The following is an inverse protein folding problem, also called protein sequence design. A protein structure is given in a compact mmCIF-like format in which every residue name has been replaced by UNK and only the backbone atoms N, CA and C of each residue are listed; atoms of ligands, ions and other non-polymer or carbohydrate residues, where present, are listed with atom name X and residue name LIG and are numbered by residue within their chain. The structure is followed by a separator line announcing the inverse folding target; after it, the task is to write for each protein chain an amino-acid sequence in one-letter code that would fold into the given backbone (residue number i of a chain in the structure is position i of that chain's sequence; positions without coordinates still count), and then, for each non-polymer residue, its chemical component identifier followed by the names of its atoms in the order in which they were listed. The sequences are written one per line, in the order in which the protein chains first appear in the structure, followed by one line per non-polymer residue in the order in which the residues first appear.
data_IF_809217155788
#
_entry.id   IF_809217155788
#
_cell.length_a   1.000
_cell.length_b   1.000
_cell.length_c   1.000
_cell.angle_alpha   90.00
_cell.angle_beta   90.00
_cell.angle_gamma   90.00
#
_symmetry.space_group_name_H-M   'P 1'
#
loop_
_entity.id
_entity.type
_entity.pdbx_description
1 polymer ?
#
# COMPACT_ATOMS: atom_id res chain seq x y z
N UNK A 1 11.42 -39.93 -6.96
CA UNK A 1 12.48 -40.04 -6.79
C UNK A 1 12.98 -39.20 -6.06
N UNK A 2 13.22 -39.55 -4.56
CA UNK A 2 13.52 -38.77 -3.12
C UNK A 2 14.80 -38.66 -3.35
N UNK A 3 15.42 -37.49 -3.30
CA UNK A 3 16.68 -37.10 -3.44
C UNK A 3 16.71 -36.63 -1.46
N UNK A 4 17.73 -37.25 -1.25
CA UNK A 4 18.37 -37.36 0.07
C UNK A 4 19.16 -35.84 0.30
N UNK A 5 18.51 -35.27 1.48
CA UNK A 5 19.57 -34.06 2.22
C UNK A 5 20.47 -34.86 2.68
N UNK A 6 21.24 -34.21 2.79
CA UNK A 6 22.62 -34.29 3.89
C UNK A 6 22.37 -33.52 4.74
N UNK A 7 22.69 -34.29 5.59
CA UNK A 7 23.08 -33.73 6.86
C UNK A 7 24.35 -32.80 6.98
N UNK A 8 24.45 -31.42 6.53
CA UNK A 8 25.21 -30.42 6.70
C UNK A 8 25.17 -29.19 5.73
N UNK A 9 24.28 -28.70 4.73
CA UNK A 9 24.21 -27.80 4.19
C UNK A 9 24.09 -26.60 4.60
N UNK A 10 25.09 -26.15 5.16
CA UNK A 10 24.82 -24.43 6.01
C UNK A 10 24.07 -23.67 4.21
N UNK A 11 23.07 -22.68 4.97
CA UNK A 11 22.93 -22.18 4.14
C UNK A 11 23.83 -20.54 3.73
N UNK A 12 24.90 -20.63 4.52
CA UNK A 12 26.02 -19.77 4.17
C UNK A 12 26.71 -20.44 5.47
N UNK A 13 27.37 -20.58 4.64
CA UNK A 13 29.22 -21.69 5.27
C UNK A 13 30.07 -20.92 5.93
N UNK A 14 29.85 -19.68 5.60
CA UNK A 14 31.18 -18.60 6.07
C UNK A 14 30.64 -17.59 7.10
N UNK A 15 28.98 -17.64 7.88
CA UNK A 15 28.62 -16.75 8.83
C UNK A 15 29.27 -15.62 7.93
N UNK A 16 28.67 -15.17 6.89
CA UNK A 16 29.06 -13.65 6.54
C UNK A 16 27.81 -12.61 6.65
N UNK A 17 27.28 -12.82 7.51
CA UNK A 17 26.02 -12.07 8.22
C UNK A 17 26.30 -11.60 9.93
N UNK A 18 25.56 -10.45 10.37
CA UNK A 18 26.06 -9.69 11.29
C UNK A 18 25.57 -10.62 13.04
N UNK A 19 27.18 -10.81 13.66
CA UNK A 19 26.48 -11.60 15.12
C UNK A 19 25.41 -11.35 15.33
N UNK A 20 24.71 -12.61 16.07
CA UNK A 20 23.70 -12.61 16.91
C UNK A 20 23.41 -13.55 17.84
N UNK A 21 22.98 -13.49 18.82
CA UNK A 21 22.23 -14.10 19.85
C UNK A 21 21.91 -15.42 19.98
N UNK A 22 21.45 -15.97 18.42
CA UNK A 22 20.83 -17.01 18.38
C UNK A 22 21.67 -17.99 17.74
N UNK A 23 21.44 -19.50 18.36
CA UNK A 23 22.02 -20.04 17.37
C UNK A 23 21.98 -20.54 15.73
N UNK A 24 23.48 -20.53 15.21
CA UNK A 24 23.55 -20.38 13.73
C UNK A 24 22.28 -21.65 13.07
N UNK A 25 21.80 -22.44 13.50
CA UNK A 25 21.12 -23.06 12.80
C UNK A 25 19.54 -22.29 12.75
N UNK A 26 19.18 -21.81 13.73
CA UNK A 26 18.33 -20.52 13.69
C UNK A 26 18.18 -19.45 12.81
N UNK A 27 19.26 -19.19 13.03
CA UNK A 27 19.60 -17.81 12.35
C UNK A 27 19.49 -17.68 10.48
N UNK A 28 20.53 -18.98 9.92
CA UNK A 28 20.06 -19.40 8.78
C UNK A 28 18.67 -20.12 8.62
N UNK A 29 18.11 -20.19 9.04
CA UNK A 29 16.22 -20.68 8.78
C UNK A 29 15.47 -19.68 8.32
N UNK A 30 15.93 -18.63 9.74
CA UNK A 30 15.21 -16.82 9.60
C UNK A 30 15.26 -16.47 8.76
N UNK A 31 16.52 -16.51 7.51
CA UNK A 31 17.48 -16.03 6.57
C UNK A 31 16.64 -16.74 5.33
N UNK A 32 16.84 -17.80 5.31
CA UNK A 32 16.16 -18.42 4.00
C UNK A 32 14.78 -17.69 4.33
N UNK A 33 13.72 -18.12 5.25
CA UNK A 33 12.49 -17.62 5.47
C UNK A 33 12.14 -16.91 4.95
N UNK A 34 13.25 -14.95 5.25
CA UNK A 34 13.22 -13.93 4.57
C UNK A 34 13.65 -14.10 3.23
N UNK A 35 14.11 -14.85 2.68
CA UNK A 35 14.83 -14.65 1.49
C UNK A 35 13.28 -15.55 0.78
N UNK A 36 12.45 -16.19 0.76
CA UNK A 36 11.86 -17.42 0.54
C UNK A 36 10.30 -17.02 0.47
N UNK A 37 10.18 -15.89 1.16
CA UNK A 37 8.87 -15.87 2.26
C UNK A 37 8.34 -14.62 2.15
N UNK A 38 9.26 -13.82 3.11
CA UNK A 38 9.12 -12.72 3.60
C UNK A 38 9.40 -11.59 2.09
N UNK A 39 10.25 -11.43 1.69
CA UNK A 39 10.48 -10.54 0.75
C UNK A 39 9.81 -10.73 -0.68
N UNK A 40 8.86 -11.23 -0.42
CA UNK A 40 7.85 -11.64 -1.29
C UNK A 40 6.25 -11.19 -0.90
N UNK A 41 6.22 -11.30 0.03
CA UNK A 41 5.38 -10.79 1.23
C UNK A 41 5.36 -9.29 1.36
N UNK A 42 6.51 -8.85 1.39
CA UNK A 42 6.68 -7.23 1.43
C UNK A 42 6.19 -6.78 0.27
N UNK A 43 6.87 -7.41 -0.93
CA UNK A 43 6.74 -6.72 -2.01
C UNK A 43 5.96 -7.62 -3.21
N UNK A 44 4.93 -7.97 -2.97
CA UNK A 44 4.05 -8.79 -3.79
C UNK A 44 3.54 -8.19 -5.42
N UNK A 45 4.15 -6.61 -5.44
CA UNK A 45 4.26 -5.83 -6.90
C UNK A 45 5.14 -6.68 -8.09
N UNK A 46 6.31 -7.54 -6.97
CA UNK A 46 7.58 -8.02 -7.95
C UNK A 46 8.01 -9.46 -7.36
N UNK A 47 6.89 -10.28 -8.28
CA UNK A 47 7.21 -11.83 -7.62
C UNK A 47 9.17 -11.86 -7.87
N UNK A 48 9.79 -11.43 -9.00
CA UNK A 48 10.12 -11.92 -9.83
C UNK A 48 11.77 -12.07 -8.53
N UNK A 49 12.58 -13.18 -8.11
CA UNK A 49 13.68 -12.82 -7.36
C UNK A 49 14.85 -12.49 -7.89
N UNK A 50 15.00 -11.76 -9.35
CA UNK A 50 16.49 -11.20 -9.91
C UNK A 50 16.10 -9.31 -9.95
N UNK A 51 14.77 -9.42 -9.52
CA UNK A 51 14.66 -7.81 -9.41
C UNK A 51 13.40 -7.17 -7.92
N UNK A 52 12.87 -7.99 -7.71
CA UNK A 52 12.70 -8.12 -6.29
C UNK A 52 12.80 -7.09 -5.52
N UNK A 53 12.72 -5.71 -4.79
CA UNK A 53 13.65 -4.76 -3.94
C UNK A 53 13.97 -4.98 -2.62
N UNK A 54 13.48 -6.42 -2.18
CA UNK A 54 13.85 -6.73 -0.76
C UNK A 54 15.12 -7.84 -0.85
N UNK A 55 15.07 -8.40 -2.26
CA UNK A 55 16.29 -9.34 -2.71
C UNK A 55 17.23 -8.42 -3.33
N UNK A 56 17.06 -7.65 -4.08
CA UNK A 56 18.22 -7.35 -4.87
C UNK A 56 18.67 -5.80 -4.44
N UNK A 57 18.18 -5.05 -3.07
CA UNK A 57 18.40 -3.84 -2.57
C UNK A 57 18.61 -3.82 -0.99
N UNK A 58 17.40 -4.26 -0.27
CA UNK A 58 17.14 -4.21 0.70
C UNK A 58 18.35 -5.56 1.51
N UNK A 59 18.11 -6.80 0.74
CA UNK A 59 18.92 -8.23 1.48
C UNK A 59 20.54 -7.70 1.66
N UNK A 60 21.12 -7.31 0.65
CA UNK A 60 22.70 -6.56 0.66
C UNK A 60 22.93 -5.44 2.30
N UNK A 61 21.98 -4.54 1.83
CA UNK A 61 22.21 -3.88 2.86
C UNK A 61 21.84 -4.43 4.59
N UNK A 62 21.18 -5.37 4.50
CA UNK A 62 20.70 -5.86 5.96
C UNK A 62 22.31 -6.76 6.25
N UNK A 63 22.45 -7.39 5.11
CA UNK A 63 24.14 -7.93 5.68
C UNK A 63 25.21 -6.88 5.97
N UNK A 64 25.35 -5.89 5.80
CA UNK A 64 26.40 -4.85 5.80
C UNK A 64 25.88 -4.17 6.81
N UNK A 65 24.82 -3.90 7.63
CA UNK A 65 24.57 -3.14 8.71
C UNK A 65 23.32 -4.28 10.11
N UNK A 66 24.09 -4.48 11.22
CA UNK A 66 23.71 -5.22 12.01
C UNK A 66 22.63 -4.92 12.47
N UNK A 67 21.90 -3.47 12.41
CA UNK A 67 20.49 -3.14 13.14
C UNK A 67 19.60 -3.99 12.17
N UNK A 68 19.84 -3.43 10.46
CA UNK A 68 18.77 -3.79 9.64
C UNK A 68 18.79 -5.24 9.50
N UNK A 69 20.43 -6.06 9.95
CA UNK A 69 19.88 -7.34 9.47
C UNK A 69 18.87 -8.15 10.60
N UNK A 70 19.29 -7.38 12.08
CA UNK A 70 18.15 -8.02 13.01
C UNK A 70 16.75 -7.86 13.10
N UNK A 71 16.54 -6.64 12.56
CA UNK A 71 15.15 -6.00 12.10
C UNK A 71 14.64 -7.09 11.00
N UNK A 72 15.74 -7.23 9.79
CA UNK A 72 14.98 -8.74 8.71
C UNK A 72 14.79 -9.53 9.10
N UNK A 73 15.62 -10.06 10.25
CA UNK A 73 15.37 -11.58 10.67
C UNK A 73 14.23 -11.37 11.38
N UNK A 74 13.85 -10.60 12.43
CA UNK A 74 13.15 -10.78 13.29
C UNK A 74 11.29 -11.01 12.87
N UNK A 75 11.57 -9.86 11.30
CA UNK A 75 10.30 -9.98 10.14
C UNK A 75 9.95 -11.39 10.30
N UNK A 76 11.06 -12.47 9.92
CA UNK A 76 10.91 -13.40 9.54
C UNK A 76 10.44 -14.32 10.53
N UNK A 77 10.84 -14.22 12.07
CA UNK A 77 10.88 -14.42 13.51
C UNK A 77 9.18 -14.26 13.45
N UNK A 78 8.63 -12.95 13.36
CA UNK A 78 7.49 -12.49 13.57
C UNK A 78 6.60 -13.61 13.29
N UNK A 79 6.29 -14.16 11.72
CA UNK A 79 5.87 -14.62 10.62
C UNK A 79 5.98 -16.02 11.50
N UNK A 80 6.98 -16.71 11.61
CA UNK A 80 6.91 -18.32 12.11
C UNK A 80 6.04 -18.14 13.30
N UNK A 81 6.07 -17.32 14.06
CA UNK A 81 6.01 -17.43 15.73
C UNK A 81 4.14 -17.54 15.70
N UNK A 82 4.15 -16.09 15.19
CA UNK A 82 2.73 -15.71 14.72
C UNK A 82 1.66 -17.26 14.35
N UNK A 83 2.14 -17.56 13.42
CA UNK A 83 1.62 -19.37 12.84
C UNK A 83 1.83 -20.45 13.96
N UNK A 84 2.99 -20.25 14.72
CA UNK A 84 2.85 -21.31 15.67
C UNK A 84 2.31 -20.81 17.05
N UNK A 85 1.70 -20.10 17.25
CA UNK A 85 0.95 -19.40 18.53
C UNK A 85 1.42 -19.62 19.43
N UNK A 86 2.55 -19.47 19.87
CA UNK A 86 3.40 -20.25 21.20
C UNK A 86 3.83 -18.53 21.54
N UNK A 87 3.38 -17.65 21.39
CA UNK A 87 4.25 -16.40 21.77
C UNK A 87 5.19 -15.65 20.92
N UNK A 88 6.10 -14.85 21.03
CA UNK A 88 6.78 -14.07 20.64
C UNK A 88 8.48 -13.92 20.93
N UNK A 89 9.06 -15.31 21.66
CA UNK A 89 10.21 -15.20 22.47
C UNK A 89 11.50 -14.91 21.47
N UNK A 90 11.22 -15.04 20.31
CA UNK A 90 12.94 -14.76 19.37
C UNK A 90 12.61 -13.48 19.08
N UNK A 91 11.53 -13.00 18.33
CA UNK A 91 10.45 -11.67 17.89
C UNK A 91 11.40 -10.76 18.91
N UNK A 92 10.46 -10.67 20.49
CA UNK A 92 11.13 -10.25 21.17
C UNK A 92 12.77 -10.00 21.38
N UNK A 93 13.29 -10.99 21.19
CA UNK A 93 14.73 -10.78 21.52
C UNK A 93 15.05 -10.19 20.59
N UNK A 94 15.22 -10.40 19.36
CA UNK A 94 16.02 -9.55 18.20
C UNK A 94 15.87 -7.77 17.78
N UNK A 95 13.91 -8.22 18.42
CA UNK A 95 14.03 -6.53 18.87
C UNK A 95 14.59 -5.44 19.29
N UNK A 96 14.97 -6.47 21.10
CA UNK A 96 15.71 -5.36 21.96
C UNK A 96 16.80 -5.25 21.02
N UNK A 97 17.89 -6.54 20.62
CA UNK A 97 18.87 -5.90 19.95
C UNK A 97 19.07 -5.02 18.82
N UNK A 98 17.70 -5.08 18.13
CA UNK A 98 17.20 -3.82 17.12
C UNK A 98 17.66 -2.53 17.50
N UNK A 99 16.62 -2.48 18.86
CA UNK A 99 16.41 -1.01 19.25
C UNK A 99 17.85 -0.35 19.90
N UNK A 100 18.86 -1.66 20.40
CA UNK A 100 19.95 -1.48 21.12
C UNK A 100 20.83 -0.73 20.32
N UNK A 101 21.12 -1.59 18.74
CA UNK A 101 21.67 -1.32 18.11
C UNK A 101 21.52 0.15 17.16
N UNK A 102 20.40 0.29 17.20
CA UNK A 102 19.80 1.64 16.48
C UNK A 102 20.00 2.73 17.49
N UNK A 103 19.89 2.78 18.47
CA UNK A 103 20.50 3.71 19.75
C UNK A 103 22.14 3.69 19.78
N UNK A 104 22.51 3.08 19.19
CA UNK A 104 23.77 3.46 19.06
C UNK A 104 24.37 3.98 18.04
N UNK A 105 23.51 3.58 16.38
CA UNK A 105 23.58 4.53 15.49
C UNK A 105 22.95 5.86 15.44
N UNK A 106 22.04 6.53 15.78
CA UNK A 106 21.43 7.83 16.49
C UNK A 106 22.25 8.43 16.86
N UNK A 107 23.00 8.11 18.10
CA UNK A 107 24.03 8.85 18.94
C UNK A 107 25.29 9.55 17.83
N UNK A 108 25.65 8.62 16.35
CA UNK A 108 26.39 8.97 15.40
C UNK A 108 25.68 10.04 14.99
N UNK A 109 25.85 11.13 14.46
CA UNK A 109 26.00 12.15 13.28
C UNK A 109 25.71 11.74 11.80
N UNK A 110 26.76 10.70 11.67
CA UNK A 110 27.07 10.56 10.09
C UNK A 110 25.88 8.97 10.13
N UNK A 111 26.10 7.63 11.21
CA UNK A 111 25.36 7.02 11.13
C UNK A 111 23.82 7.04 11.47
N UNK A 112 23.14 8.02 11.77
CA UNK A 112 21.90 8.47 12.30
C UNK A 112 21.10 8.65 11.08
N UNK A 113 21.42 8.91 10.16
CA UNK A 113 21.19 9.04 8.82
C UNK A 113 21.02 8.11 7.46
N UNK A 114 21.87 7.12 7.71
CA UNK A 114 22.06 6.20 7.01
C UNK A 114 20.38 5.03 6.51
N UNK A 115 20.59 4.88 5.42
CA UNK A 115 18.97 4.09 4.85
C UNK A 115 18.98 3.35 5.93
N UNK A 116 19.96 2.30 6.13
CA UNK A 116 19.62 0.95 6.72
C UNK A 116 18.92 1.66 8.18
N UNK A 117 19.30 3.04 8.84
CA UNK A 117 18.56 3.23 9.91
C UNK A 117 17.31 3.95 9.58
N UNK A 118 17.07 4.44 8.76
CA UNK A 118 15.83 4.95 8.29
C UNK A 118 15.31 3.13 8.05
N UNK A 119 15.43 2.11 7.05
CA UNK A 119 14.55 1.36 6.83
C UNK A 119 14.59 0.27 8.40
N UNK A 120 15.77 0.65 9.14
CA UNK A 120 15.34 0.12 10.26
C UNK A 120 14.18 0.13 11.78
N UNK A 121 14.36 1.66 11.41
CA UNK A 121 12.91 2.24 12.13
C UNK A 121 11.86 2.68 11.56
N UNK A 122 11.34 2.17 10.63
CA UNK A 122 10.28 2.36 9.87
C UNK A 122 9.26 0.48 9.90
N UNK A 123 10.28 0.11 9.69
CA UNK A 123 10.08 -1.76 10.29
C UNK A 123 10.01 -2.30 11.66
N UNK A 124 10.78 -1.32 12.40
CA UNK A 124 10.17 -1.10 13.77
C UNK A 124 8.69 -0.66 14.28
N UNK A 125 8.41 0.35 13.58
CA UNK A 125 7.29 1.03 14.00
C UNK A 125 6.25 0.24 13.05
N UNK A 126 6.28 -0.47 12.22
CA UNK A 126 5.35 -1.31 11.91
C UNK A 126 5.29 -2.78 12.71
N UNK A 127 6.24 -2.77 13.24
CA UNK A 127 5.91 -4.56 13.96
C UNK A 127 5.62 -3.89 15.05
N UNK A 128 5.84 -2.68 16.05
CA UNK A 128 5.13 -2.01 16.81
C UNK A 128 3.51 -1.67 17.45
N UNK A 129 3.33 -1.35 16.05
CA UNK A 129 1.83 -0.88 15.63
C UNK A 129 1.11 -2.30 15.57
N UNK A 130 1.66 -3.20 14.78
CA UNK A 130 1.10 -4.78 14.32
C UNK A 130 1.30 -5.27 15.93
N UNK A 131 1.80 -5.06 17.19
CA UNK A 131 1.58 -5.46 18.72
C UNK A 131 0.78 -4.71 19.34
N UNK A 132 -0.11 -3.74 18.86
CA UNK A 132 -0.99 -2.36 19.34
C UNK A 132 0.11 -1.31 20.41
N UNK A 133 0.93 -1.30 20.44
CA UNK A 133 1.68 -0.34 20.62
C UNK A 133 2.33 0.48 19.84
N UNK A 134 0.93 1.40 20.07
CA UNK A 134 0.75 2.52 18.96
C UNK A 134 1.60 3.71 19.50
N UNK A 135 1.99 4.27 20.86
CA UNK A 135 2.89 4.69 20.88
C UNK A 135 3.89 4.86 20.68
N UNK A 136 4.76 3.81 20.83
CA UNK A 136 6.22 3.20 20.22
C UNK A 136 5.86 3.16 18.90
N UNK A 137 5.17 2.96 18.01
CA UNK A 137 4.89 3.21 16.51
C UNK A 137 4.82 4.40 15.97
N UNK A 138 4.30 5.36 16.71
CA UNK A 138 4.39 7.22 16.77
C UNK A 138 5.43 7.76 16.64
N UNK A 139 6.04 6.94 17.97
CA UNK A 139 7.53 7.68 18.61
C UNK A 139 8.51 7.15 17.15
N UNK A 140 8.37 5.72 16.62
CA UNK A 140 9.27 5.59 15.73
C UNK A 140 9.23 6.20 14.31
N UNK A 141 7.97 6.80 13.90
CA UNK A 141 7.70 7.12 12.61
C UNK A 141 8.18 8.81 12.61
N UNK A 142 7.81 9.65 14.11
CA UNK A 142 8.17 10.93 14.32
C UNK A 142 9.76 10.90 14.18
N UNK A 143 10.50 10.06 14.80
CA UNK A 143 11.97 9.22 14.52
C UNK A 143 12.53 9.58 12.74
N UNK A 144 11.85 8.70 12.37
CA UNK A 144 12.43 8.89 10.91
C UNK A 144 11.96 10.32 9.95
N UNK A 145 10.46 10.79 10.26
CA UNK A 145 10.55 11.93 9.71
C UNK A 145 11.80 13.00 10.07
N UNK A 146 12.24 13.12 11.18
CA UNK A 146 13.20 13.90 11.49
C UNK A 146 14.84 13.47 10.84
N UNK A 147 15.11 12.22 10.40
CA UNK A 147 15.97 11.74 9.77
C UNK A 147 15.75 12.31 8.38
N UNK A 148 14.43 12.11 7.66
CA UNK A 148 14.40 12.60 6.63
C UNK A 148 14.59 14.33 5.97
N UNK A 149 13.88 14.64 7.71
CA UNK A 149 14.56 16.07 7.37
C UNK A 149 15.24 16.72 7.24
N UNK A 150 15.99 15.88 7.95
CA UNK A 150 18.09 16.42 8.06
C UNK A 150 18.52 15.70 6.86
N UNK A 151 17.99 14.69 5.90
CA UNK A 151 18.60 14.28 4.53
C UNK A 151 17.62 15.50 3.23
N UNK A 152 16.91 16.29 3.94
CA UNK A 152 16.33 17.16 2.80
C UNK A 152 15.27 16.95 2.48
N UNK A 153 14.45 15.97 2.99
CA UNK A 153 12.78 15.24 1.81
C UNK A 153 12.92 13.72 1.70
N UNK A 154 12.04 13.71 1.55
CA UNK A 154 11.59 12.02 0.98
C UNK A 154 12.27 12.11 -0.95
N UNK A 155 12.25 13.28 -1.20
CA UNK A 155 12.86 13.01 -2.87
C UNK A 155 13.93 13.10 -2.72
N UNK A 156 14.65 13.33 -1.79
CA UNK A 156 16.24 13.56 -1.78
C UNK A 156 16.84 12.30 -0.92
N UNK A 157 15.50 11.75 -0.71
CA UNK A 157 15.92 10.02 0.33
C UNK A 157 15.46 9.05 -1.13
N UNK A 158 14.46 9.67 -2.07
CA UNK A 158 14.45 8.68 -3.07
C UNK A 158 15.38 9.09 -3.97
N UNK A 159 16.29 9.96 -4.67
CA UNK A 159 17.30 9.87 -5.47
C UNK A 159 18.29 8.95 -4.88
N UNK A 160 18.87 8.77 -3.19
CA UNK A 160 19.78 7.84 -2.82
C UNK A 160 19.04 6.35 -2.90
N UNK A 161 18.27 6.26 -2.18
CA UNK A 161 17.60 4.83 -2.12
C UNK A 161 16.03 4.73 -2.28
N UNK A 162 15.55 4.80 -3.21
CA UNK A 162 13.93 4.49 -3.71
C UNK A 162 13.60 3.64 -2.61
N UNK A 163 13.75 2.55 -2.46
CA UNK A 163 13.07 1.26 -1.60
C UNK A 163 12.77 1.98 -0.34
N UNK A 164 14.00 2.98 0.40
CA UNK A 164 13.66 3.43 1.12
C UNK A 164 12.49 4.71 1.35
N UNK A 165 12.35 5.39 0.55
CA UNK A 165 11.99 6.62 0.09
C UNK A 165 10.22 5.97 0.29
N UNK A 166 10.16 5.13 -0.63
CA UNK A 166 8.74 3.97 -0.73
C UNK A 166 8.43 3.52 0.50
N UNK A 167 9.27 2.93 1.52
CA UNK A 167 8.48 2.34 2.64
C UNK A 167 8.51 3.26 3.88
N UNK A 168 9.58 4.16 3.90
CA UNK A 168 9.09 5.57 4.75
C UNK A 168 7.66 6.29 4.51
N UNK A 169 7.39 6.63 3.12
CA UNK A 169 5.97 7.49 2.94
C UNK A 169 5.07 6.20 3.34
N UNK A 170 5.21 4.77 2.69
CA UNK A 170 3.62 4.18 2.99
C UNK A 170 3.62 3.72 4.11
N UNK A 171 4.92 3.21 5.07
CA UNK A 171 4.17 2.32 6.33
C UNK A 171 3.88 3.46 6.85
N UNK A 172 4.67 4.84 7.14
CA UNK A 172 4.33 6.12 8.12
C UNK A 172 2.42 6.45 7.70
N UNK A 173 1.92 6.06 6.43
CA UNK A 173 0.94 6.42 6.17
C UNK A 173 0.21 5.31 6.87
N UNK A 174 0.27 4.14 6.65
CA UNK A 174 -0.57 3.22 6.96
C UNK A 174 -0.73 3.02 8.64
N UNK A 175 0.54 3.12 9.14
CA UNK A 175 0.26 2.91 10.67
C UNK A 175 -0.21 4.29 11.57
N UNK A 176 0.17 5.49 11.00
CA UNK A 176 -1.00 6.79 11.65
C UNK A 176 -2.56 6.41 10.94
N UNK A 177 -2.49 5.97 9.66
CA UNK A 177 -3.81 6.45 9.17
C UNK A 177 -3.98 7.82 8.48
N UNK A 178 -2.68 8.50 8.38
CA UNK A 178 -2.91 9.69 7.62
C UNK A 178 -1.39 9.75 6.91
N UNK A 179 -1.66 10.74 5.66
CA UNK A 179 -0.41 11.00 5.57
C UNK A 179 0.63 11.93 6.46
N UNK A 180 1.83 11.61 6.18
CA UNK A 180 2.88 11.84 6.95
C UNK A 180 3.96 12.88 6.37
N UNK A 181 3.89 12.99 5.04
CA UNK A 181 4.68 13.94 4.32
C UNK A 181 3.70 14.56 3.76
N UNK A 182 3.85 15.45 3.11
CA UNK A 182 3.42 16.63 1.94
C UNK A 182 3.26 15.71 0.39
N UNK A 183 2.87 16.15 -0.32
CA UNK A 183 2.83 15.92 -1.92
C UNK A 183 3.81 17.42 -2.61
N UNK A 184 5.06 17.05 -3.53
CA UNK A 184 5.45 17.77 -4.56
C UNK A 184 3.99 18.33 -5.30
N UNK A 185 4.18 19.57 -5.88
CA UNK A 185 3.48 19.72 -7.02
C UNK A 185 4.13 19.63 -8.38
N UNK A 186 3.02 19.56 -9.69
CA UNK A 186 3.08 18.91 -11.02
C UNK A 186 4.73 19.57 -11.71
N UNK A 187 5.14 20.87 -10.60
CA UNK A 187 6.56 21.06 -11.15
C UNK A 187 7.86 20.89 -10.60
N UNK A 188 7.66 19.61 -9.15
CA UNK A 188 8.46 19.04 -8.35
C UNK A 188 9.08 20.03 -7.37
N UNK A 189 8.23 20.87 -7.07
CA UNK A 189 8.43 21.82 -5.97
C UNK A 189 8.02 21.00 -4.42
N UNK A 190 8.73 21.10 -3.78
CA UNK A 190 8.55 20.09 -2.54
C UNK A 190 9.44 19.53 -2.21
N UNK A 191 9.38 19.09 -0.68
CA UNK A 191 10.18 17.72 -0.13
C UNK A 191 9.01 16.50 0.42
N UNK A 192 8.57 16.35 -0.34
CA UNK A 192 7.49 15.08 -0.31
C UNK A 192 7.42 14.19 -0.93
N UNK A 193 6.21 13.10 -1.25
CA UNK A 193 6.03 12.40 -2.38
C UNK A 193 5.57 13.22 -3.54
N UNK A 194 6.69 12.52 -4.52
CA UNK A 194 6.36 13.45 -5.79
C UNK A 194 5.56 12.70 -6.81
N UNK A 195 5.51 13.12 -7.71
CA UNK A 195 4.50 12.63 -9.05
C UNK A 195 5.09 11.61 -9.75
N UNK A 196 4.79 10.81 -10.23
CA UNK A 196 5.46 9.72 -11.39
C UNK A 196 5.59 10.88 -12.92
N UNK A 197 6.39 10.20 -13.58
CA UNK A 197 6.23 10.48 -15.10
C UNK A 197 4.87 10.47 -15.35
N UNK A 198 4.32 9.28 -15.78
CA UNK A 198 2.93 9.24 -15.93
C UNK A 198 2.14 9.61 -15.69
N UNK A 199 1.96 10.48 -14.36
CA UNK A 199 1.16 11.33 -13.85
C UNK A 199 1.16 12.66 -14.71
N UNK A 200 2.70 13.10 -14.57
CA UNK A 200 3.00 14.06 -15.91
C UNK A 200 2.45 14.29 -16.39
N UNK A 201 2.61 13.03 -17.68
CA UNK A 201 2.28 13.23 -18.95
C UNK A 201 0.81 13.02 -19.24
N UNK A 202 -0.10 12.42 -18.41
CA UNK A 202 -1.49 12.32 -17.93
C UNK A 202 -2.18 13.80 -17.62
N UNK A 203 -1.39 15.19 -18.05
CA UNK A 203 -1.85 16.11 -18.03
C UNK A 203 -2.24 16.34 -19.18
N UNK A 204 -2.17 16.28 -20.61
CA UNK A 204 -2.58 15.95 -21.56
C UNK A 204 -3.86 15.79 -21.64
N UNK A 205 -4.54 15.16 -20.67
CA UNK A 205 -5.71 14.07 -20.78
C UNK A 205 -6.81 15.38 -20.40
N UNK A 206 -6.52 16.34 -19.29
CA UNK A 206 -7.38 17.30 -19.00
C UNK A 206 -7.55 18.66 -20.17
N UNK A 207 -7.04 18.81 -21.32
CA UNK A 207 -7.29 19.56 -22.34
C UNK A 207 -8.96 18.67 -22.78
N UNK A 208 -9.02 17.95 -22.79
CA UNK A 208 -9.93 16.93 -22.97
C UNK A 208 -11.31 17.00 -22.67
N UNK A 209 -12.16 17.40 -22.66
CA UNK A 209 -13.78 17.19 -22.21
C UNK A 209 -13.83 16.22 -21.56
N UNK A 210 -14.04 15.56 -20.53
CA UNK A 210 -14.72 13.86 -20.01
C UNK A 210 -16.18 14.01 -19.72
N UNK A 211 -17.39 13.63 -20.16
CA UNK A 211 -18.51 13.77 -20.18
C UNK A 211 -18.78 13.40 -18.72
N UNK A 212 -17.86 12.29 -18.34
CA UNK A 212 -18.17 11.93 -16.36
C UNK A 212 -18.24 13.31 -15.94
N UNK A 213 -17.16 13.53 -15.89
CA UNK A 213 -17.08 15.09 -15.04
C UNK A 213 -17.30 16.24 -14.87
N UNK A 214 -17.81 16.33 -16.07
CA UNK A 214 -19.03 17.30 -16.77
C UNK A 214 -20.56 16.84 -15.66
N UNK A 215 -20.99 15.62 -16.04
CA UNK A 215 -22.19 15.50 -15.56
C UNK A 215 -22.47 15.27 -14.03
N UNK A 216 -21.38 14.66 -13.84
CA UNK A 216 -21.15 14.84 -12.38
C UNK A 216 -20.83 16.07 -11.32
N UNK A 217 -20.58 16.84 -11.81
CA UNK A 217 -20.21 18.11 -11.56
C UNK A 217 -19.24 18.03 -10.38
N UNK A 218 -18.33 17.67 -10.68
CA UNK A 218 -16.99 17.17 -9.74
C UNK A 218 -16.43 18.20 -8.97
N UNK A 219 -15.86 18.30 -8.19
CA UNK A 219 -15.15 19.07 -7.60
C UNK A 219 -13.50 19.32 -8.29
N UNK A 220 -12.86 20.73 -8.37
CA UNK A 220 -11.72 20.25 -9.68
C UNK A 220 -10.80 19.51 -9.40
N UNK A 221 -10.32 19.14 -7.98
CA UNK A 221 -9.35 18.59 -7.78
C UNK A 221 -9.51 16.85 -7.80
N UNK A 222 -10.73 16.43 -7.29
CA UNK A 222 -11.05 15.64 -7.94
C UNK A 222 -11.24 15.00 -9.55
N UNK A 223 -12.10 15.74 -10.56
CA UNK A 223 -12.11 15.67 -11.26
C UNK A 223 -10.45 15.27 -11.99
N UNK A 224 -9.36 16.25 -11.95
CA UNK A 224 -8.31 16.36 -12.18
C UNK A 224 -7.64 15.15 -12.00
N UNK A 225 -7.65 14.44 -10.73
CA UNK A 225 -7.34 13.38 -10.29
C UNK A 225 -8.09 12.24 -11.34
N UNK A 226 -9.52 12.38 -11.34
CA UNK A 226 -10.28 11.24 -12.07
C UNK A 226 -9.40 11.03 -13.22
N UNK A 227 -9.55 11.94 -14.22
CA UNK A 227 -8.95 12.16 -15.47
C UNK A 227 -7.40 11.53 -15.78
N UNK A 228 -6.51 12.41 -15.01
CA UNK A 228 -5.28 11.83 -14.77
C UNK A 228 -5.20 10.09 -14.94
N UNK A 229 -5.91 10.07 -13.76
CA UNK A 229 -6.03 8.38 -13.72
C UNK A 229 -6.92 7.56 -14.86
N UNK A 230 -7.80 7.83 -15.38
CA UNK A 230 -8.43 7.53 -16.90
C UNK A 230 -7.50 7.03 -17.50
N UNK A 231 -7.15 8.34 -17.77
CA UNK A 231 -5.83 8.57 -18.90
C UNK A 231 -4.59 7.61 -19.02
N UNK A 232 -4.41 7.55 -17.43
CA UNK A 232 -3.40 6.25 -17.13
C UNK A 232 -3.74 4.79 -17.42
N UNK A 233 -4.94 4.46 -16.65
CA UNK A 233 -5.30 3.04 -16.85
C UNK A 233 -5.79 2.65 -17.96
N UNK A 234 -6.44 3.87 -18.65
CA UNK A 234 -7.50 2.98 -20.17
C UNK A 234 -6.49 3.03 -21.31
N UNK A 235 -5.04 2.93 -21.03
CA UNK A 235 -4.49 3.06 -22.22
C UNK A 235 -3.91 1.58 -22.61
N UNK A 236 -3.75 1.45 -23.49
CA UNK A 236 -3.45 -0.44 -24.15
C UNK A 236 -2.34 -0.72 -23.45
N UNK A 237 -1.69 0.28 -22.95
CA UNK A 237 -0.10 -0.60 -22.25
C UNK A 237 -0.01 -0.02 -20.38
N UNK A 238 -1.27 0.15 -20.18
CA UNK A 238 -1.83 0.33 -18.45
C UNK A 238 -1.00 -0.69 -17.61
N UNK A 239 -1.20 -2.14 -18.41
CA UNK A 239 -0.71 -2.88 -17.45
C UNK A 239 1.21 -3.11 -17.43
N UNK A 240 1.90 -2.66 -18.46
CA UNK A 240 3.26 -2.21 -17.72
C UNK A 240 3.85 -1.44 -16.78
N UNK A 241 2.59 -0.85 -16.32
CA UNK A 241 2.67 -0.03 -14.75
C UNK A 241 3.27 -0.88 -13.37
N UNK A 242 3.21 -2.23 -13.84
CA UNK A 242 3.81 -3.16 -12.78
C UNK A 242 4.98 -2.95 -12.06
N UNK A 243 5.08 -3.72 -10.52
CA UNK A 243 6.15 -3.34 -9.60
C UNK A 243 5.98 -2.06 -9.19
N UNK A 244 7.56 -1.31 -9.26
CA UNK A 244 7.55 -0.31 -8.60
C UNK A 244 6.67 1.17 -9.13
N UNK A 245 6.34 1.28 -10.39
CA UNK A 245 5.73 2.33 -11.01
C UNK A 245 4.35 2.51 -10.26
N UNK A 246 3.70 1.15 -10.35
CA UNK A 246 2.37 1.36 -9.62
C UNK A 246 2.74 1.25 -8.24
N UNK A 247 3.23 1.31 -7.41
CA UNK A 247 3.64 1.67 -6.23
C UNK A 247 4.17 3.26 -5.89
N UNK A 248 5.19 3.70 -6.77
CA UNK A 248 5.06 5.48 -6.95
C UNK A 248 3.79 6.08 -7.04
N UNK A 249 3.11 5.45 -7.73
CA UNK A 249 2.06 6.52 -8.64
C UNK A 249 0.91 6.16 -7.23
N UNK A 250 0.67 4.95 -7.17
CA UNK A 250 -0.63 4.75 -6.11
C UNK A 250 -0.16 4.92 -4.57
N UNK A 251 1.62 5.66 -4.21
CA UNK A 251 1.48 6.56 -3.01
C UNK A 251 1.42 7.63 -2.91
N UNK A 252 1.72 8.23 -4.58
CA UNK A 252 1.86 9.71 -4.82
C UNK A 252 -0.36 9.85 -4.42
N UNK A 253 -0.67 8.88 -5.24
CA UNK A 253 -2.16 9.78 -5.75
C UNK A 253 -3.08 9.21 -4.17
N UNK A 254 -2.95 8.63 -3.22
CA UNK A 254 -3.47 8.20 -2.13
C UNK A 254 -3.29 9.55 -1.26
N UNK A 255 -1.75 9.58 -1.23
CA UNK A 255 -1.49 10.83 -0.75
C UNK A 255 -2.08 12.32 -0.73
N UNK A 256 -2.02 12.79 -2.12
CA UNK A 256 -2.52 13.75 -3.17
C UNK A 256 -4.25 13.45 -1.83
N UNK A 257 -5.28 12.44 -2.43
CA UNK A 257 -6.55 11.91 -1.95
C UNK A 257 -6.93 12.95 -0.41
N UNK A 258 -6.23 12.02 0.44
CA UNK A 258 -5.70 11.82 1.54
C UNK A 258 -5.54 13.41 2.44
N UNK A 259 -4.66 14.03 1.60
CA UNK A 259 -4.25 15.46 1.63
C UNK A 259 -5.75 16.34 1.70
N UNK A 260 -6.47 15.85 0.95
CA UNK A 260 -7.77 16.48 1.03
C UNK A 260 -8.50 16.62 1.45
N UNK A 261 -9.08 17.77 1.97
CA UNK A 261 -10.27 17.88 3.08
C UNK A 261 -11.40 17.76 2.67
N UNK A 262 -12.45 16.82 3.87
CA UNK A 262 -13.83 16.57 3.21
C UNK A 262 -14.89 17.09 2.61
N UNK A 263 -15.07 16.97 1.46
CA UNK A 263 -16.06 17.03 0.53
C UNK A 263 -17.88 17.60 0.81
N UNK A 264 -17.83 18.22 1.75
CA UNK A 264 -19.12 18.17 2.56
C UNK A 264 -20.25 18.47 1.61
N UNK A 265 -20.27 19.45 0.64
CA UNK A 265 -20.61 19.85 -0.53
C UNK A 265 -20.99 19.66 -1.25
N UNK A 266 -20.31 18.38 -1.74
CA UNK A 266 -20.08 17.73 -3.13
C UNK A 266 -20.10 15.98 -2.83
N UNK A 267 -21.24 15.45 -2.47
CA UNK A 267 -21.02 13.97 -1.80
C UNK A 267 -20.49 13.07 -3.02
N UNK A 268 -20.96 13.62 -4.31
CA UNK A 268 -20.69 12.89 -5.61
C UNK A 268 -18.75 12.67 -5.44
N UNK A 269 -18.39 13.46 -5.43
CA UNK A 269 -17.03 14.38 -5.31
C UNK A 269 -16.06 13.74 -4.07
N UNK A 270 -16.53 13.69 -2.68
CA UNK A 270 -16.31 12.87 -1.62
C UNK A 270 -16.06 10.94 -1.75
N UNK A 271 -17.38 10.71 -2.28
CA UNK A 271 -17.87 9.70 -2.44
C UNK A 271 -16.29 8.91 -3.20
N UNK A 272 -16.26 9.31 -4.75
CA UNK A 272 -15.52 8.92 -5.84
C UNK A 272 -13.95 8.99 -4.86
N UNK A 273 -13.57 10.64 -4.08
CA UNK A 273 -12.35 10.51 -3.32
C UNK A 273 -12.42 9.41 -2.44
N UNK A 274 -12.98 9.07 -1.73
CA UNK A 274 -12.95 7.95 -0.66
C UNK A 274 -12.85 6.58 -1.61
N UNK A 275 -13.38 6.38 -2.79
CA UNK A 275 -13.48 5.36 -4.01
C UNK A 275 -12.38 4.65 -4.27
N UNK A 276 -11.84 6.20 -5.15
CA UNK A 276 -10.60 6.05 -5.77
C UNK A 276 -8.88 5.91 -4.49
N UNK A 277 -9.41 6.34 -3.28
CA UNK A 277 -8.56 5.97 -2.28
C UNK A 277 -8.49 4.20 -2.04
N UNK A 278 -9.27 4.20 -1.93
CA UNK A 278 -10.01 2.09 -1.91
C UNK A 278 -9.51 1.68 -3.30
N UNK A 279 -9.30 1.98 -4.29
CA UNK A 279 -9.32 1.63 -5.18
C UNK A 279 -7.94 1.22 -5.88
N UNK A 280 -6.94 2.03 -5.88
CA UNK A 280 -5.75 2.44 -5.42
C UNK A 280 -5.25 1.11 -4.49
N UNK A 281 -5.71 1.25 -3.75
CA UNK A 281 -5.20 0.34 -2.33
C UNK A 281 -5.56 -1.35 -2.54
N UNK A 282 -6.09 -1.54 -3.39
CA UNK A 282 -6.83 -2.78 -3.97
C UNK A 282 -5.71 -3.27 -4.95
N UNK A 283 -5.62 -2.46 -6.16
CA UNK A 283 -4.68 -2.34 -7.15
C UNK A 283 -3.00 -2.75 -6.91
N UNK A 284 -3.09 -1.56 -5.76
CA UNK A 284 -1.66 -2.15 -5.42
C UNK A 284 -1.65 -3.16 -4.33
N UNK A 285 -2.03 -3.48 -3.34
CA UNK A 285 -1.93 -4.39 -2.64
C UNK A 285 -1.53 -4.47 -1.35
N UNK A 286 -1.49 -5.09 -0.50
CA UNK A 286 -0.83 -5.36 0.93
C UNK A 286 0.66 -5.58 0.46
N UNK A 287 1.46 -3.83 0.98
CA UNK A 287 2.92 -4.20 0.70
C UNK A 287 3.48 -3.39 1.90
N UNK A 288 4.64 -4.12 2.24
CA UNK A 288 5.26 -3.93 3.98
C UNK A 288 3.99 -4.30 4.87
N UNK A 289 2.96 -3.80 5.04
CA UNK A 289 1.91 -3.58 5.91
C UNK A 289 0.45 -3.63 5.29
N UNK A 290 0.00 -4.07 6.33
CA UNK A 290 -1.83 -4.48 5.86
C UNK A 290 -1.98 -2.82 5.92
N UNK A 291 -3.22 -2.55 4.91
CA UNK A 291 -3.69 -1.46 4.73
C UNK A 291 -5.57 -1.69 5.57
N UNK A 292 -6.00 -2.41 5.88
CA UNK A 292 -7.08 -2.90 6.40
C UNK A 292 -7.59 -1.84 7.65
N UNK A 293 -6.68 -0.98 8.11
CA UNK A 293 -7.44 0.14 9.07
C UNK A 293 -7.96 1.16 8.78
N UNK A 294 -6.69 1.51 7.58
CA UNK A 294 -7.27 2.63 6.74
C UNK A 294 -8.20 2.55 5.75
N UNK A 295 -8.18 1.09 5.21
CA UNK A 295 -9.64 1.34 4.54
C UNK A 295 -10.86 1.07 5.11
N UNK A 296 -11.04 0.32 6.18
CA UNK A 296 -11.93 0.50 7.25
C UNK A 296 -12.17 1.92 7.81
N UNK A 297 -11.12 2.85 8.00
CA UNK A 297 -11.32 3.89 8.10
C UNK A 297 -12.63 5.00 7.32
N UNK A 298 -12.25 4.60 5.73
CA UNK A 298 -12.15 5.44 4.49
C UNK A 298 -13.34 4.66 4.54
N UNK A 299 -14.06 3.35 4.51
CA UNK A 299 -15.57 3.12 4.35
C UNK A 299 -16.36 3.42 5.54
N UNK A 300 -15.78 3.97 6.40
CA UNK A 300 -16.76 4.56 7.28
C UNK A 300 -17.42 5.80 6.98
N UNK A 301 -16.22 6.66 6.29
CA UNK A 301 -16.46 7.91 6.20
C UNK A 301 -17.39 7.37 4.81
N UNK A 302 -17.15 6.82 3.96
CA UNK A 302 -17.95 6.53 2.50
C UNK A 302 -19.48 6.07 2.76
N UNK A 303 -19.28 5.25 3.78
CA UNK A 303 -20.63 5.09 3.99
C UNK A 303 -21.57 6.15 4.35
N UNK A 304 -21.54 6.84 5.10
CA UNK A 304 -21.98 8.55 5.27
C UNK A 304 -22.14 8.94 3.98
N UNK A 305 -21.81 9.04 3.55
CA UNK A 305 -22.16 9.65 1.87
C UNK A 305 -22.52 8.98 0.70
N UNK A 306 -23.08 7.50 1.09
CA UNK A 306 -23.71 6.26 -0.08
C UNK A 306 -25.02 6.79 0.12
N UNK A 307 -25.47 7.39 1.03
CA UNK A 307 -27.03 7.57 1.21
C UNK A 307 -28.06 8.81 0.61
N UNK A 308 -26.96 9.24 0.39
CA UNK A 308 -27.27 10.39 -0.80
C UNK A 308 -27.25 10.09 -2.12
N UNK A 309 -26.78 9.01 -2.71
CA UNK A 309 -26.47 8.38 -4.05
C UNK A 309 -27.55 7.29 -4.32
N UNK A 310 -28.31 6.47 -3.12
CA UNK A 310 -28.96 5.52 -3.12
C UNK A 310 -30.11 5.97 -4.10
N UNK A 311 -30.58 5.26 -5.44
CA UNK A 311 -32.19 5.17 -6.11
C UNK A 311 -31.74 6.45 -7.05
N UNK A 312 -30.49 6.88 -7.26
CA UNK A 312 -30.70 8.40 -8.06
C UNK A 312 -30.36 7.65 -9.61
N UNK A 313 -31.11 7.35 -10.47
CA UNK A 313 -31.03 6.63 -11.63
C UNK A 313 -31.31 7.48 -12.99
N UNK A 314 -31.24 7.92 -12.78
CA UNK A 314 -31.31 9.49 -14.16
C UNK A 314 -30.79 9.58 -14.89
N UNK A 315 -29.33 8.94 -14.70
CA UNK A 315 -28.44 9.47 -15.94
C UNK A 315 -27.05 8.34 -15.35
N UNK A 316 -27.03 7.93 -16.63
CA UNK A 316 -25.91 6.93 -16.55
C UNK A 316 -24.89 6.79 -16.17
N UNK A 317 -24.08 7.95 -15.87
CA UNK A 317 -23.07 8.21 -15.29
C UNK A 317 -23.45 7.80 -13.66
N UNK A 318 -24.33 8.90 -13.61
CA UNK A 318 -24.62 8.51 -11.93
C UNK A 318 -25.26 7.37 -11.23
N UNK A 319 -25.58 6.41 -12.54
CA UNK A 319 -25.80 4.79 -12.13
C UNK A 319 -23.92 4.20 -12.35
N UNK A 320 -23.62 4.80 -12.96
CA UNK A 320 -22.24 4.15 -13.24
C UNK A 320 -21.31 4.37 -11.83
N UNK A 321 -21.37 5.44 -11.57
CA UNK A 321 -20.60 5.72 -10.57
C UNK A 321 -21.15 5.24 -8.99
N UNK A 322 -22.00 4.61 -9.12
CA UNK A 322 -22.88 4.27 -7.91
C UNK A 322 -22.93 2.80 -7.74
N UNK A 323 -22.39 1.57 -8.76
CA UNK A 323 -22.13 0.34 -9.27
C UNK A 323 -20.89 0.49 -8.87
N UNK A 324 -19.72 1.81 -9.44
CA UNK A 324 -18.50 1.50 -9.26
C UNK A 324 -18.25 1.62 -8.00
N UNK A 325 -18.84 2.36 -7.23
CA UNK A 325 -18.41 3.05 -5.81
C UNK A 325 -19.02 1.88 -4.79
N UNK A 326 -19.48 0.94 -4.75
CA UNK A 326 -20.23 -0.19 -4.23
C UNK A 326 -19.89 -1.18 -4.64
N UNK A 327 -19.06 -1.18 -5.69
CA UNK A 327 -18.14 -2.77 -6.13
C UNK A 327 -16.72 -2.50 -5.42
N UNK A 328 -16.10 -1.46 -5.14
CA UNK A 328 -15.19 -1.25 -4.45
C UNK A 328 -14.80 -1.31 -3.40
N UNK A 329 -16.07 -0.80 -2.29
CA UNK A 329 -16.21 -0.84 -0.79
C UNK A 329 -16.95 -2.22 -1.20
N UNK A 330 -17.12 -3.10 -1.61
CA UNK A 330 -17.58 -4.27 -1.56
C UNK A 330 -16.38 -5.35 -1.00
N UNK A 331 -15.37 -4.79 -2.00
CA UNK A 331 -13.89 -5.56 -2.32
C UNK A 331 -13.14 -5.39 -0.96
N UNK A 332 -13.22 -4.30 -0.51
CA UNK A 332 -12.48 -3.30 0.59
C UNK A 332 -13.08 -3.50 1.49
N UNK A 333 -14.46 -4.33 1.86
CA UNK A 333 -14.42 -4.25 3.35
C UNK A 333 -14.52 -5.53 4.14
N UNK A 334 -14.10 -5.31 5.28
CA UNK A 334 -14.09 -6.61 6.47
C UNK A 334 -15.09 -7.11 7.25
N UNK A 335 -15.55 -6.21 7.77
CA UNK A 335 -16.84 -6.43 8.48
C UNK A 335 -18.32 -6.70 8.00
N UNK A 336 -18.41 -7.96 8.97
CA UNK A 336 -19.64 -9.13 7.87
C UNK A 336 -21.14 -7.96 7.89
N UNK A 337 -21.12 -6.94 8.35
CA UNK A 337 -22.17 -6.05 8.98
C UNK A 337 -22.56 -5.39 8.05
N UNK A 338 -21.27 -5.00 7.66
CA UNK A 338 -21.15 -3.42 6.53
C UNK A 338 -20.68 -4.32 5.35
N UNK A 339 -20.54 -5.53 4.80
CA UNK A 339 -20.39 -6.29 3.61
C UNK A 339 -21.86 -6.79 3.26
N UNK A 340 -22.88 -6.76 3.78
CA UNK A 340 -24.39 -7.45 4.49
C UNK A 340 -25.06 -6.33 3.75
N UNK A 341 -24.72 -5.00 4.02
CA UNK A 341 -25.55 -4.03 3.71
C UNK A 341 -25.43 -3.56 1.97
N UNK A 342 -23.69 -3.20 2.27
CA UNK A 342 -23.29 -3.45 0.48
C UNK A 342 -23.66 -4.04 -0.84
N UNK A 343 -23.84 -5.55 -0.36
CA UNK A 343 -24.43 -6.41 -0.81
C UNK A 343 -25.70 -5.91 -1.34
N UNK A 344 -26.99 -5.74 -0.48
CA UNK A 344 -27.64 -5.15 -0.68
C UNK A 344 -28.20 -4.12 -1.21
N UNK A 345 -27.34 -3.04 -1.28
CA UNK A 345 -27.32 -2.18 -1.97
C UNK A 345 -26.96 -2.08 -3.41
N UNK A 346 -25.78 -3.24 -3.49
CA UNK A 346 -25.43 -3.15 -5.16
C UNK A 346 -26.84 -4.28 -5.48
N UNK A 347 -27.54 -5.41 -5.21
CA UNK A 347 -28.75 -5.85 -5.85
C UNK A 347 -29.57 -4.88 -6.02
N UNK A 348 -29.89 -4.04 -5.27
CA UNK A 348 -30.67 -2.86 -5.35
C UNK A 348 -30.51 -1.79 -6.88
N UNK A 349 -29.40 -1.85 -7.05
CA UNK A 349 -28.32 -1.07 -8.30
C UNK A 349 -28.63 -1.36 -9.07
N UNK A 350 -28.25 -2.59 -9.18
CA UNK A 350 -28.15 -3.92 -10.50
C UNK A 350 -29.32 -4.05 -11.02
N UNK A 351 -30.09 -4.11 -10.24
CA UNK A 351 -31.78 -4.23 -11.08
C UNK A 351 -32.10 -3.25 -11.69
N UNK A 352 -31.88 -1.92 -10.85
CA UNK A 352 -32.46 -0.33 -11.22
C UNK A 352 -32.18 -0.47 -12.61
N UNK A 353 -30.64 -1.01 -12.86
CA UNK A 353 -30.05 -0.87 -14.19
C UNK A 353 -29.72 -1.90 -15.06
N UNK A 354 -30.82 -2.97 -14.52
CA UNK A 354 -30.70 -4.26 -15.53
C UNK A 354 -29.59 -4.69 -15.54
N UNK A 355 -28.48 -4.85 -14.53
CA UNK A 355 -27.38 -5.74 -15.02
C UNK A 355 -27.58 -6.89 -14.90
N UNK A 356 -27.37 -7.91 -15.67
CA UNK A 356 -28.03 -9.52 -16.13
C UNK A 356 -26.38 -10.11 -16.31
N UNK A 357 -25.12 -9.86 -15.91
CA UNK A 357 -23.81 -10.60 -16.40
C UNK A 357 -22.92 -9.53 -15.49
N UNK A 358 -21.39 -10.21 -15.23
CA UNK A 358 -20.27 -9.38 -14.95
C UNK A 358 -19.75 -8.41 -16.41
N UNK A 359 -20.37 -8.47 -17.61
CA UNK A 359 -20.08 -7.74 -18.50
C UNK A 359 -20.49 -6.35 -18.66
N UNK A 360 -22.02 -7.24 -18.31
CA UNK A 360 -22.28 -5.29 -17.88
C UNK A 360 -22.23 -4.65 -16.64
N UNK A 361 -21.64 -5.31 -15.69
CA UNK A 361 -21.03 -4.47 -14.69
C UNK A 361 -19.61 -3.91 -15.24
N UNK A 362 -18.86 -4.56 -15.64
CA UNK A 362 -17.73 -4.04 -16.48
C UNK A 362 -17.74 -2.86 -17.46
N UNK A 363 -18.60 -3.04 -17.84
CA UNK A 363 -18.82 -1.29 -18.97
C UNK A 363 -18.79 -0.13 -17.88
N UNK A 364 -19.51 -0.44 -16.58
CA UNK A 364 -20.10 0.76 -15.52
C UNK A 364 -18.81 0.92 -14.72
N UNK A 365 -17.69 -0.37 -14.58
CA UNK A 365 -16.41 -0.05 -14.37
C UNK A 365 -15.50 0.87 -15.16
N UNK A 366 -15.79 0.92 -16.36
CA UNK A 366 -14.61 1.57 -17.82
C UNK A 366 -15.42 3.02 -16.92
N UNK A 367 -16.70 3.12 -17.52
CA UNK A 367 -17.09 4.47 -17.17
C UNK A 367 -16.69 5.38 -16.57
N UNK A 368 -16.10 4.75 -14.93
CA UNK A 368 -15.73 5.66 -13.79
C UNK A 368 -13.94 5.46 -13.90
N UNK A 369 -13.41 4.43 -13.63
CA UNK A 369 -12.25 3.92 -13.39
C UNK A 369 -11.79 2.69 -13.61
N UNK A 370 -10.86 1.83 -14.79
CA UNK A 370 -11.15 0.91 -14.20
C UNK A 370 -9.58 0.53 -15.36
N UNK A 371 -8.78 -0.84 -14.01
CA UNK A 371 -7.17 -1.28 -14.70
C UNK A 371 -7.89 -2.86 -14.75
N UNK A 372 -7.83 -3.32 -15.41
CA UNK A 372 -7.52 -5.12 -15.80
C UNK A 372 -6.52 -5.71 -15.52
N UNK A 373 -6.97 -6.33 -14.08
CA UNK A 373 -5.26 -6.96 -13.48
C UNK A 373 -5.98 -8.18 -12.74
N UNK A 374 -4.99 -9.00 -12.39
CA UNK A 374 -5.02 -10.54 -11.87
C UNK A 374 -6.10 -10.04 -10.48
N UNK A 375 -6.27 -8.85 -9.94
CA UNK A 375 -7.08 -8.67 -8.58
C UNK A 375 -8.86 -7.82 -9.53
N UNK A 376 -8.44 -8.36 -10.52
CA UNK A 376 -9.90 -7.74 -11.41
C UNK A 376 -10.72 -8.79 -11.13
N UNK A 377 -10.29 -10.57 -10.62
CA UNK A 377 -10.72 -11.68 -10.62
C UNK A 377 -11.80 -11.60 -9.32
N UNK A 378 -11.48 -10.37 -8.35
CA UNK A 378 -11.94 -10.63 -6.70
C UNK A 378 -13.09 -9.93 -6.77
N UNK A 379 -13.75 -8.42 -7.71
CA UNK A 379 -14.42 -8.00 -8.19
C UNK A 379 -15.80 -8.66 -9.09
N UNK A 380 -15.20 -9.54 -10.00
CA UNK A 380 -15.70 -10.63 -10.78
C UNK A 380 -16.57 -11.91 -9.95
N UNK A 381 -16.21 -12.65 -8.72
CA UNK A 381 -16.40 -13.07 -7.52
C UNK A 381 -17.53 -12.55 -7.05
N UNK A 382 -17.31 -11.59 -6.90
CA UNK A 382 -18.57 -10.44 -5.48
C UNK A 382 -19.72 -10.21 -6.58
N UNK A 383 -19.41 -10.07 -7.89
CA UNK A 383 -20.69 -9.57 -8.38
C UNK A 383 -21.63 -10.64 -9.30
N UNK A 384 -20.44 -11.74 -9.48
CA UNK A 384 -21.44 -12.84 -9.57
C UNK A 384 -22.20 -13.63 -8.86
N UNK A 385 -21.66 -13.45 -7.58
CA UNK A 385 -22.78 -13.54 -6.64
C UNK A 385 -24.03 -12.89 -6.01
N UNK A 386 -23.48 -11.21 -6.59
CA UNK A 386 -24.96 -10.42 -6.22
C UNK A 386 -25.74 -10.46 -7.38
N UNK A 387 -25.11 -11.01 -8.54
CA UNK A 387 -26.67 -11.10 -9.59
C UNK A 387 -27.63 -12.21 -9.53
N UNK A 388 -26.66 -12.92 -8.85
CA UNK A 388 -27.33 -14.63 -8.72
C UNK A 388 -28.58 -14.61 -7.82
#
# INVERSE_FOLDING_TARGET
MELFAPAGNSFDPFDSYPATRLPRVHVQRLIQHFLSNISFQYYPLDLNMSSNPFIVSWWPLALADPALFHVSIQTASLDEERRAQKGFPISELLMVDSVSLIRKKIGSSLLAIQDETLNSVVTLAAIEHGKGNIEASRAHIDGAKRIVGIRGGLDQVKQVSPLTARMIAWVSLLVTGSPQYAIQDDLGIGDGVGPTLQWLLASSFLEIQDPVVDTLHLDRDIADILTRLRGIFHQPNALSLLGTELHDLTCFVVHKLLLIPPLTDSPQSECLRCAMTLYMLIIHGTTYYTHTELANSIIQRLKSQLQPLAGKTGNVFLGSLQIWVLSVTIVSATDPTDIQWLIYAAKIAANAMSLQSWDDVVVHLQNILWLETERADVFRQQWEAILT
#
